data_IF_578270889975
#
_entry.id   IF_578270889975
#
_cell.length_a   1.000
_cell.length_b   1.000
_cell.length_c   1.000
_cell.angle_alpha   90.00
_cell.angle_beta   90.00
_cell.angle_gamma   90.00
#
_symmetry.space_group_name_H-M   'P 1'
#
loop_
_entity.id
_entity.type
_entity.pdbx_description
1 polymer ?
#
# COMPACT_ATOMS: atom_id res chain seq x y z
N UNK A 1 4.37 -25.94 -19.58
CA UNK A 1 3.12 -25.81 -18.63
C UNK A 1 3.79 -27.04 -17.65
N UNK A 2 3.49 -26.28 -16.43
CA UNK A 2 3.94 -26.82 -15.51
C UNK A 2 2.61 -27.19 -14.38
N UNK A 3 2.45 -28.62 -14.35
CA UNK A 3 1.06 -29.15 -13.59
C UNK A 3 1.29 -28.60 -12.15
N UNK A 4 0.32 -28.15 -11.15
CA UNK A 4 0.16 -27.86 -9.95
C UNK A 4 -0.68 -29.25 -9.25
N UNK A 5 -0.13 -29.51 -8.12
CA UNK A 5 -0.94 -30.21 -7.25
C UNK A 5 -1.79 -30.47 -6.80
N UNK A 6 -2.67 -28.79 -6.46
CA UNK A 6 -3.63 -28.18 -5.51
C UNK A 6 -4.57 -27.80 -6.21
N UNK A 7 -5.64 -27.45 -6.29
CA UNK A 7 -6.56 -26.98 -6.76
C UNK A 7 -6.35 -25.01 -5.72
N UNK A 8 -5.70 -24.12 -6.98
CA UNK A 8 -5.38 -22.82 -6.30
C UNK A 8 -6.32 -21.89 -5.74
N UNK A 9 -6.61 -21.58 -5.04
CA UNK A 9 -7.66 -20.52 -4.06
C UNK A 9 -6.93 -19.93 -4.09
N UNK A 10 -5.99 -19.11 -3.86
CA UNK A 10 -4.72 -18.14 -4.05
C UNK A 10 -3.76 -18.22 -4.56
N UNK A 11 -2.68 -17.52 -5.18
CA UNK A 11 -1.70 -16.80 -5.88
C UNK A 11 -1.06 -15.74 -5.40
N UNK A 12 0.46 -15.99 -5.23
CA UNK A 12 0.87 -14.50 -4.71
C UNK A 12 2.68 -14.77 -4.51
N UNK A 13 3.17 -13.79 -5.44
CA UNK A 13 4.83 -13.72 -5.57
C UNK A 13 5.04 -12.76 -3.97
N UNK A 14 6.21 -13.35 -3.77
CA UNK A 14 7.44 -12.94 -2.89
C UNK A 14 7.45 -11.58 -3.01
N UNK A 15 7.73 -10.73 -2.02
CA UNK A 15 7.59 -8.98 -2.58
C UNK A 15 8.91 -8.65 -3.35
N UNK A 16 10.22 -9.23 -3.27
CA UNK A 16 11.24 -9.40 -4.50
C UNK A 16 10.76 -9.90 -6.05
N UNK A 17 9.63 -10.46 -5.97
CA UNK A 17 9.07 -11.23 -7.08
C UNK A 17 9.69 -12.72 -7.15
N UNK A 18 10.69 -13.58 -6.37
CA UNK A 18 11.47 -14.64 -6.68
C UNK A 18 10.81 -15.86 -6.10
N UNK A 19 9.63 -16.00 -5.76
CA UNK A 19 9.41 -16.89 -5.34
C UNK A 19 7.99 -16.85 -5.70
N UNK A 20 6.76 -17.65 -6.09
CA UNK A 20 5.46 -17.75 -5.78
C UNK A 20 5.03 -18.24 -5.01
N UNK A 21 3.99 -18.32 -4.09
CA UNK A 21 3.35 -19.67 -3.60
C UNK A 21 1.88 -19.00 -3.66
N UNK A 22 1.59 -20.58 -3.68
CA UNK A 22 -0.06 -21.39 -4.40
C UNK A 22 -0.19 -22.10 -2.90
N UNK A 23 -1.60 -21.51 -2.70
CA UNK A 23 -2.63 -21.80 -1.87
C UNK A 23 -3.68 -22.70 -1.67
N UNK A 24 -4.04 -23.68 -1.62
CA UNK A 24 -5.85 -24.61 -1.80
C UNK A 24 -6.00 -25.56 -0.80
N UNK A 25 -6.46 -26.18 -0.42
CA UNK A 25 -6.95 -27.17 0.10
C UNK A 25 -6.63 -27.68 1.19
N UNK A 26 -5.99 -26.38 2.36
CA UNK A 26 -5.73 -26.19 3.27
C UNK A 26 -4.14 -26.59 3.48
N UNK A 27 -3.62 -26.39 2.31
CA UNK A 27 -2.18 -26.82 1.65
C UNK A 27 -1.43 -25.32 0.82
N UNK A 28 -0.05 -25.35 1.37
CA UNK A 28 0.41 -24.08 0.25
C UNK A 28 1.81 -25.24 -0.28
N UNK A 29 2.25 -24.20 -1.60
CA UNK A 29 3.22 -25.10 -2.08
C UNK A 29 3.80 -23.70 -2.48
N UNK A 30 5.56 -23.65 -2.05
CA UNK A 30 6.54 -22.10 -2.53
C UNK A 30 6.96 -22.86 -4.09
N UNK A 31 7.18 -22.14 -4.86
CA UNK A 31 8.08 -22.23 -6.33
C UNK A 31 8.92 -21.20 -6.65
N UNK A 32 9.89 -21.67 -7.35
CA UNK A 32 10.83 -20.25 -7.85
C UNK A 32 10.08 -20.14 -9.27
N UNK A 33 9.94 -18.74 -9.56
CA UNK A 33 8.78 -17.65 -9.84
C UNK A 33 9.58 -18.55 -11.44
N UNK A 34 10.88 -18.05 -12.21
CA UNK A 34 11.59 -18.38 -13.23
C UNK A 34 11.29 -19.75 -13.82
N UNK A 35 11.11 -20.55 -12.75
CA UNK A 35 11.90 -22.21 -13.09
C UNK A 35 10.38 -22.79 -12.60
N UNK A 36 9.43 -22.95 -11.58
CA UNK A 36 8.66 -23.13 -11.60
C UNK A 36 9.13 -24.81 -10.45
N UNK A 37 10.25 -24.83 -9.88
CA UNK A 37 10.96 -25.55 -9.01
C UNK A 37 10.17 -25.52 -7.44
N UNK A 38 9.75 -26.53 -7.28
CA UNK A 38 9.45 -26.91 -5.58
C UNK A 38 10.60 -26.31 -4.32
N UNK A 39 10.22 -25.39 -3.97
CA UNK A 39 10.87 -24.76 -2.67
C UNK A 39 10.74 -25.65 -0.92
N UNK A 40 9.22 -25.44 -0.82
CA UNK A 40 8.98 -25.87 0.48
C UNK A 40 7.41 -26.18 0.23
N UNK A 41 6.59 -26.97 1.01
CA UNK A 41 4.87 -26.94 1.22
C UNK A 41 4.98 -27.02 2.68
N UNK A 42 3.55 -27.39 2.86
CA UNK A 42 3.24 -27.57 4.12
C UNK A 42 1.83 -27.72 3.93
N UNK A 43 1.27 -27.70 5.38
CA UNK A 43 -0.20 -27.90 5.76
C UNK A 43 -0.41 -25.92 6.03
N UNK A 44 -1.65 -25.14 5.68
CA UNK A 44 -1.82 -24.15 5.90
C UNK A 44 -2.94 -23.41 5.74
N UNK A 45 -4.21 -23.06 6.71
CA UNK A 45 -5.25 -22.28 6.17
C UNK A 45 -4.84 -21.34 5.33
N UNK A 46 -4.01 -20.24 5.62
CA UNK A 46 -3.51 -19.11 5.19
C UNK A 46 -1.78 -19.01 5.56
N UNK A 47 -1.28 -18.29 4.16
CA UNK A 47 0.11 -17.85 3.85
C UNK A 47 0.31 -16.22 3.96
N UNK A 48 1.21 -15.96 4.61
CA UNK A 48 1.65 -14.16 4.11
C UNK A 48 3.34 -14.42 3.99
N UNK A 49 3.24 -13.25 3.01
CA UNK A 49 4.86 -12.87 3.50
C UNK A 49 5.16 -11.86 3.94
N UNK A 50 6.20 -11.96 4.47
CA UNK A 50 7.17 -10.53 5.49
C UNK A 50 7.17 -9.78 4.19
N UNK A 51 7.70 -8.68 4.09
CA UNK A 51 8.64 -7.80 3.37
C UNK A 51 9.57 -8.34 3.21
N UNK A 52 10.60 -8.70 3.99
CA UNK A 52 11.89 -9.80 3.75
C UNK A 52 11.22 -10.92 2.93
N UNK A 53 11.52 -11.03 1.57
CA UNK A 53 11.18 -11.98 0.73
C UNK A 53 11.81 -13.73 1.36
N UNK A 54 12.82 -13.85 2.46
CA UNK A 54 13.16 -15.01 2.75
C UNK A 54 12.30 -15.44 4.22
N UNK A 55 11.63 -14.41 4.97
CA UNK A 55 10.15 -14.39 6.06
C UNK A 55 9.06 -14.64 5.04
N UNK A 56 8.20 -16.15 6.40
CA UNK A 56 6.98 -15.85 5.67
C UNK A 56 5.98 -16.18 7.12
N UNK A 57 4.66 -16.47 6.76
CA UNK A 57 4.37 -16.86 8.49
C UNK A 57 2.82 -17.52 7.33
N UNK A 58 2.47 -18.67 8.71
CA UNK A 58 1.08 -19.66 7.85
C UNK A 58 0.40 -19.45 9.47
N UNK A 59 -0.95 -19.89 9.00
CA UNK A 59 -1.96 -20.04 9.99
C UNK A 59 -2.20 -21.50 9.83
N UNK A 60 -2.28 -21.92 11.34
CA UNK A 60 -3.18 -23.61 11.22
C UNK A 60 -3.95 -23.71 12.21
N UNK A 61 -5.62 -24.16 11.82
CA UNK A 61 -6.56 -23.40 12.92
C UNK A 61 -6.83 -22.18 13.22
N UNK A 62 -6.84 -21.54 14.02
CA UNK A 62 -7.88 -20.74 14.44
C UNK A 62 -6.43 -19.89 15.97
N UNK A 63 -5.93 -20.75 15.39
CA UNK A 63 -4.83 -20.28 17.34
C UNK A 63 -3.67 -20.29 17.13
N UNK A 64 -2.76 -21.03 16.04
CA UNK A 64 -1.00 -21.66 15.83
C UNK A 64 -0.70 -20.70 14.66
N UNK A 65 0.17 -19.79 15.24
CA UNK A 65 0.84 -18.94 14.09
C UNK A 65 2.24 -19.50 13.95
N UNK A 66 2.95 -20.22 12.48
CA UNK A 66 4.51 -20.34 12.48
C UNK A 66 4.80 -19.50 11.48
N UNK A 67 6.37 -19.15 12.19
CA UNK A 67 7.00 -18.27 11.22
C UNK A 67 8.52 -19.01 10.80
N UNK A 68 8.45 -18.66 9.80
CA UNK A 68 9.62 -19.55 8.93
C UNK A 68 10.56 -18.49 8.25
N UNK A 69 11.56 -19.25 8.04
CA UNK A 69 12.89 -17.81 7.82
C UNK A 69 13.98 -18.88 6.89
N UNK A 70 14.38 -18.95 5.43
CA UNK A 70 14.50 -19.41 4.53
C UNK A 70 14.63 -20.83 4.47
N UNK A 71 12.57 -20.72 3.82
CA UNK A 71 11.98 -22.19 4.29
C UNK A 71 12.25 -23.12 5.55
N UNK A 72 12.34 -22.55 6.33
CA UNK A 72 12.43 -23.90 7.83
C UNK A 72 11.76 -22.78 9.11
N UNK A 73 10.99 -23.47 9.81
CA UNK A 73 10.34 -23.53 10.68
C UNK A 73 11.28 -22.56 11.96
N UNK A 74 11.12 -21.25 12.17
CA UNK A 74 11.55 -20.69 13.24
C UNK A 74 11.00 -20.40 14.54
N UNK A 75 9.81 -20.06 14.42
CA UNK A 75 9.22 -19.96 15.59
C UNK A 75 7.56 -20.21 15.41
N UNK A 76 7.20 -21.06 16.58
CA UNK A 76 5.82 -21.00 16.23
C UNK A 76 4.98 -20.50 17.85
N UNK A 77 3.95 -19.78 18.16
CA UNK A 77 3.28 -19.34 18.96
C UNK A 77 2.18 -19.12 18.48
N UNK A 78 1.27 -18.63 19.84
CA UNK A 78 -0.22 -18.40 20.23
C UNK A 78 -0.30 -17.20 20.34
N UNK A 79 -0.80 -16.74 19.52
CA UNK A 79 -1.51 -15.29 19.90
C UNK A 79 -2.60 -14.91 21.07
N UNK A 80 -2.58 -14.28 21.94
CA UNK A 80 -3.38 -14.29 23.17
C UNK A 80 -4.94 -14.44 22.96
N UNK A 81 -5.06 -13.70 21.90
CA UNK A 81 -6.98 -13.45 21.41
C UNK A 81 -7.51 -14.66 20.03
N UNK A 82 -6.73 -15.12 20.17
CA UNK A 82 -6.68 -16.12 19.23
C UNK A 82 -6.35 -15.26 17.09
N UNK A 83 -6.42 -16.46 16.50
CA UNK A 83 -5.77 -16.11 15.04
C UNK A 83 -6.89 -16.50 13.99
N UNK A 84 -7.87 -15.70 13.64
CA UNK A 84 -8.20 -15.78 12.78
C UNK A 84 -8.45 -15.48 10.84
N UNK A 85 -7.43 -14.56 11.05
CA UNK A 85 -6.86 -13.79 9.78
C UNK A 85 -5.25 -13.37 10.33
N UNK A 86 -4.57 -13.89 9.01
CA UNK A 86 -2.98 -13.47 9.17
C UNK A 86 -2.73 -12.10 7.95
N UNK A 87 -2.04 -11.16 8.19
CA UNK A 87 -1.71 -10.01 7.29
C UNK A 87 0.22 -9.97 7.02
N UNK A 88 1.00 -9.64 5.92
CA UNK A 88 1.86 -9.90 5.61
C UNK A 88 2.37 -8.23 5.80
N UNK A 89 3.59 -7.80 5.21
CA UNK A 89 4.44 -6.85 5.13
C UNK A 89 5.36 -7.03 6.20
N UNK A 90 5.84 -5.42 6.85
CA UNK A 90 7.13 -5.08 7.50
C UNK A 90 6.48 -5.48 9.03
N UNK A 91 5.68 -5.80 9.82
CA UNK A 91 4.51 -6.22 10.87
C UNK A 91 3.92 -7.89 10.61
N UNK A 92 3.59 -8.55 11.23
CA UNK A 92 2.61 -10.05 11.13
C UNK A 92 1.41 -9.25 12.01
N UNK A 93 0.83 -8.83 11.04
CA UNK A 93 -0.87 -8.61 11.53
C UNK A 93 -1.46 -10.07 12.07
N UNK A 94 -2.01 -9.83 13.15
CA UNK A 94 -2.99 -10.75 13.25
C UNK A 94 -4.26 -10.51 13.83
N UNK A 95 -5.84 -10.59 12.62
CA UNK A 95 -7.00 -10.61 13.46
C UNK A 95 -7.46 -11.33 13.97
N UNK A 96 -8.15 -11.20 14.99
CA UNK A 96 -8.94 -11.81 15.91
C UNK A 96 -10.49 -11.21 15.73
N UNK A 97 -11.48 -11.74 16.22
CA UNK A 97 -12.55 -11.24 16.98
C UNK A 97 -12.67 -10.11 17.40
N UNK A 98 -11.32 -9.65 18.01
CA UNK A 98 -11.68 -8.43 19.10
C UNK A 98 -10.29 -6.98 18.44
N UNK A 99 -10.08 -7.51 17.04
CA UNK A 99 -9.46 -6.36 16.59
C UNK A 99 -8.14 -6.92 16.11
N UNK A 100 -7.21 -6.03 15.62
CA UNK A 100 -5.86 -6.46 14.94
C UNK A 100 -4.74 -6.07 15.89
N UNK A 101 -3.64 -7.20 15.89
CA UNK A 101 -2.56 -7.34 16.66
C UNK A 101 -1.38 -7.63 15.77
N UNK A 102 0.21 -6.03 15.73
CA UNK A 102 0.70 -6.28 15.22
C UNK A 102 2.17 -7.01 16.05
N UNK A 103 2.57 -7.74 15.52
CA UNK A 103 3.36 -8.75 15.98
C UNK A 103 5.25 -8.18 14.76
N UNK A 104 6.15 -8.68 15.52
CA UNK A 104 7.58 -8.33 15.09
C UNK A 104 7.98 -9.40 14.64
N UNK A 105 8.23 -9.71 13.21
CA UNK A 105 8.87 -11.53 12.54
C UNK A 105 9.67 -12.24 13.41
N UNK A 106 10.75 -10.97 14.17
CA UNK A 106 11.73 -11.94 14.20
C UNK A 106 11.43 -12.46 16.15
N UNK A 107 11.67 -11.75 16.88
CA UNK A 107 10.81 -12.00 18.35
C UNK A 107 9.52 -12.58 18.10
N UNK A 108 8.61 -12.29 17.73
CA UNK A 108 7.34 -13.06 17.61
C UNK A 108 6.26 -11.60 19.01
N UNK A 109 6.94 -10.65 19.27
CA UNK A 109 6.60 -9.85 20.20
C UNK A 109 5.48 -8.65 19.82
N UNK A 110 4.83 -8.67 20.77
CA UNK A 110 3.33 -7.97 20.49
C UNK A 110 4.32 -6.39 20.39
N UNK A 111 3.75 -5.84 19.15
CA UNK A 111 4.15 -4.19 18.87
C UNK A 111 2.94 -3.58 19.51
N UNK A 112 2.10 -3.62 18.84
CA UNK A 112 1.06 -2.18 18.90
C UNK A 112 -0.54 -3.68 18.47
N UNK A 113 -1.93 -3.85 19.70
CA UNK A 113 -2.95 -3.71 19.48
C UNK A 113 -3.93 -2.72 19.28
N UNK A 114 -4.83 -2.80 18.01
CA UNK A 114 -5.61 -1.88 17.75
C UNK A 114 -7.19 -2.57 17.75
N UNK A 115 -7.94 -1.60 18.09
CA UNK A 115 -9.86 -1.98 17.94
C UNK A 115 -9.93 -2.27 16.71
N UNK A 116 -9.52 -2.38 15.64
CA UNK A 116 -9.87 -2.29 14.16
C UNK A 116 -9.86 -3.30 13.95
N UNK A 117 -10.69 -3.97 12.73
CA UNK A 117 -11.98 -5.30 12.08
C UNK A 117 -10.98 -5.52 10.70
N UNK A 118 -9.94 -5.18 10.34
CA UNK A 118 -9.12 -5.59 8.45
C UNK A 118 -10.30 -6.19 8.20
N UNK A 119 -10.19 -5.96 6.75
CA UNK A 119 -10.27 -6.83 5.61
C UNK A 119 -9.33 -7.24 5.14
N UNK A 120 -8.06 -6.11 4.75
CA UNK A 120 -7.06 -5.97 4.31
C UNK A 120 -5.64 -4.74 5.20
N UNK A 121 -5.03 -5.34 4.58
CA UNK A 121 -3.59 -4.05 4.98
C UNK A 121 -2.43 -3.85 3.95
N UNK A 122 -2.38 -3.23 3.80
CA UNK A 122 -1.31 -2.52 3.02
C UNK A 122 -0.40 -1.56 3.46
N UNK A 123 1.02 -1.77 3.32
CA UNK A 123 2.29 -1.30 3.94
C UNK A 123 2.50 -0.58 2.41
N UNK A 124 3.07 0.39 3.19
CA UNK A 124 4.24 1.26 2.07
C UNK A 124 5.74 0.59 1.76
N UNK A 125 6.03 0.76 0.54
CA UNK A 125 7.55 0.09 0.21
C UNK A 125 8.61 0.73 1.52
N UNK A 126 8.34 1.80 2.24
CA UNK A 126 9.13 2.12 3.05
C UNK A 126 8.87 1.86 4.25
N UNK A 127 7.31 1.08 4.48
CA UNK A 127 7.58 0.61 5.98
C UNK A 127 7.51 1.69 7.10
N UNK A 128 6.83 2.98 6.45
CA UNK A 128 6.58 3.87 7.47
C UNK A 128 4.71 3.88 7.43
N UNK A 129 4.27 3.97 6.30
CA UNK A 129 2.83 4.30 6.04
C UNK A 129 2.16 2.94 5.90
N UNK A 130 0.87 2.46 6.40
CA UNK A 130 0.58 1.30 6.56
C UNK A 130 -1.43 1.75 6.25
N UNK A 131 -2.32 1.06 5.66
CA UNK A 131 -3.23 1.52 5.49
C UNK A 131 -3.72 -0.17 5.88
N UNK A 132 -5.00 0.71 6.58
CA UNK A 132 -5.63 -0.83 7.31
C UNK A 132 -7.27 -0.61 6.77
N UNK A 133 -7.76 -1.20 5.88
CA UNK A 133 -8.75 -1.52 4.95
C UNK A 133 -10.06 -2.34 6.04
N UNK A 134 -11.14 -1.44 6.31
CA UNK A 134 -12.28 -2.26 7.15
C UNK A 134 -13.39 -2.59 6.17
N UNK A 135 -14.40 -3.16 6.33
CA UNK A 135 -16.09 -2.91 5.72
C UNK A 135 -16.81 -2.11 5.48
N UNK A 136 -16.15 -0.79 6.10
CA UNK A 136 -16.93 0.48 5.93
C UNK A 136 -16.00 1.73 5.57
N UNK A 137 -14.66 1.83 5.95
CA UNK A 137 -13.48 2.43 6.01
C UNK A 137 -12.52 2.31 5.87
N UNK A 138 -11.69 3.26 5.49
CA UNK A 138 -9.72 2.58 5.70
C UNK A 138 -9.61 3.87 7.10
N UNK A 139 -8.61 3.11 7.00
CA UNK A 139 -7.74 4.31 7.79
C UNK A 139 -5.44 4.26 7.43
N UNK A 140 -5.53 5.23 7.38
CA UNK A 140 -3.99 5.60 7.23
C UNK A 140 -2.99 6.19 7.78
N UNK A 141 -2.23 5.08 8.74
CA UNK A 141 -1.52 5.06 9.96
C UNK A 141 0.12 5.41 9.51
N UNK A 142 0.91 6.06 10.34
CA UNK A 142 2.60 5.82 10.07
C UNK A 142 2.96 5.28 11.52
N UNK A 143 3.83 4.06 10.89
CA UNK A 143 4.29 3.19 12.05
C UNK A 143 5.68 3.68 12.06
N UNK A 144 5.81 3.80 13.56
CA UNK A 144 7.58 4.55 13.95
C UNK A 144 8.18 3.39 14.46
N UNK A 145 9.44 2.92 13.81
CA UNK A 145 10.17 2.29 14.28
C UNK A 145 10.90 2.33 15.34
N UNK A 146 11.15 3.64 15.23
CA UNK A 146 12.12 4.30 16.44
C UNK A 146 11.36 4.00 17.54
N UNK A 147 10.31 4.30 17.82
CA UNK A 147 9.63 3.90 19.30
C UNK A 147 9.48 2.83 19.62
N UNK A 148 9.56 2.08 18.69
CA UNK A 148 9.79 0.36 19.00
C UNK A 148 10.64 0.14 19.58
N UNK A 149 12.43 0.72 19.06
CA UNK A 149 13.51 -0.09 19.52
C UNK A 149 13.50 0.91 20.86
N UNK A 150 13.18 2.29 21.11
CA UNK A 150 13.19 2.92 22.53
C UNK A 150 12.61 2.19 23.69
N UNK A 151 11.22 2.13 23.41
CA UNK A 151 10.36 1.10 24.28
C UNK A 151 10.71 -0.92 24.00
N UNK A 152 11.94 -1.55 23.60
CA UNK A 152 12.53 -2.05 23.98
C UNK A 152 13.30 -2.47 25.12
N UNK A 153 14.53 -1.71 24.96
CA UNK A 153 15.18 -0.78 25.77
C UNK A 153 15.30 -0.44 27.01
N UNK A 154 13.74 0.58 27.18
CA UNK A 154 13.58 0.88 28.83
C UNK A 154 12.21 0.11 29.23
N UNK A 155 11.94 -1.06 28.58
CA UNK A 155 10.74 -1.35 29.21
C UNK A 155 9.81 -1.22 30.13
N UNK A 156 9.76 0.45 30.17
CA UNK A 156 8.71 0.75 30.60
C UNK A 156 7.48 1.45 29.85
N UNK A 157 7.56 1.57 28.71
CA UNK A 157 6.52 1.88 27.77
C UNK A 157 5.78 0.81 27.49
N UNK A 158 5.83 -0.46 27.48
CA UNK A 158 4.81 -1.66 27.21
C UNK A 158 3.60 -1.85 28.16
N UNK A 159 2.96 -1.86 27.62
CA UNK A 159 1.48 -2.03 27.74
C UNK A 159 1.30 -3.18 27.70
N UNK A 160 -0.42 -3.55 28.20
CA UNK A 160 -1.11 -5.12 27.87
C UNK A 160 -1.09 -5.16 26.43
N UNK A 161 -1.58 -3.64 25.45
CA UNK A 161 -1.82 -3.47 24.40
C UNK A 161 -0.65 -3.23 23.54
N UNK A 162 0.85 -3.58 23.63
CA UNK A 162 1.88 -3.68 23.51
C UNK A 162 2.81 -1.56 23.48
N UNK A 163 2.82 -0.95 22.55
CA UNK A 163 3.24 -0.06 22.67
C UNK A 163 2.78 1.06 21.84
N UNK A 164 2.13 1.96 22.53
CA UNK A 164 1.19 2.93 22.19
C UNK A 164 1.53 3.98 20.82
N UNK A 165 2.70 4.19 21.23
CA UNK A 165 3.40 5.82 20.15
C UNK A 165 3.86 4.75 19.20
N UNK A 166 3.83 3.55 18.97
CA UNK A 166 4.67 2.55 17.83
C UNK A 166 3.79 3.23 16.48
N UNK A 167 2.22 3.62 16.66
CA UNK A 167 1.27 3.71 15.19
C UNK A 167 1.16 5.16 15.62
N UNK A 168 0.85 6.11 14.50
CA UNK A 168 0.28 7.79 14.70
C UNK A 168 -1.08 7.16 13.63
N UNK A 169 -2.07 7.84 14.15
CA UNK A 169 -3.33 7.62 12.94
C UNK A 169 -3.16 9.38 12.08
N UNK A 170 -2.93 8.93 10.70
CA UNK A 170 -2.97 9.83 10.19
C UNK A 170 -4.44 10.77 9.93
N UNK A 171 -4.89 9.69 8.65
CA UNK A 171 -6.46 10.14 8.39
C UNK A 171 -7.06 8.83 8.54
N UNK A 172 -8.70 9.06 8.21
CA UNK A 172 -10.04 7.72 8.31
C UNK A 172 -10.47 7.91 7.05
N UNK A 173 -10.94 7.48 6.41
CA UNK A 173 -11.32 7.37 4.97
C UNK A 173 -12.78 6.97 4.77
N UNK A 174 -13.96 7.00 4.89
CA UNK A 174 -15.30 6.66 4.65
C UNK A 174 -15.41 5.90 3.08
N UNK A 175 -14.19 5.09 2.96
CA UNK A 175 -14.65 4.45 1.56
C UNK A 175 -14.55 3.03 1.89
N UNK A 176 -14.78 2.12 1.03
CA UNK A 176 -14.86 0.34 1.07
C UNK A 176 -13.57 0.54 0.20
N UNK A 177 -12.54 0.09 0.51
CA UNK A 177 -11.17 -0.44 -0.26
C UNK A 177 -11.58 -1.99 -0.64
N UNK A 178 -11.23 -2.18 -2.00
CA UNK A 178 -11.33 -3.28 -3.00
C UNK A 178 -9.84 -4.12 -2.88
N UNK A 179 -9.17 -3.36 -3.64
CA UNK A 179 -7.81 -3.59 -3.66
C UNK A 179 -6.45 -2.29 -3.74
N UNK A 180 -5.84 -2.21 -3.39
CA UNK A 180 -4.78 -1.27 -2.65
C UNK A 180 -3.35 -1.31 -2.85
N UNK A 181 -2.70 -0.20 -3.26
CA UNK A 181 -0.86 -0.85 -3.46
C UNK A 181 -0.73 1.14 -3.00
N UNK A 182 0.89 1.35 -2.89
CA UNK A 182 1.55 2.56 -2.19
C UNK A 182 2.01 2.69 -3.78
N UNK A 183 2.49 3.84 -3.93
CA UNK A 183 3.37 4.51 -5.01
C UNK A 183 3.94 5.68 -3.79
N UNK A 184 5.14 5.36 -3.57
CA UNK A 184 5.69 6.34 -2.85
C UNK A 184 4.56 6.86 -1.42
N UNK A 185 3.99 7.66 -0.65
CA UNK A 185 3.37 8.28 -0.36
C UNK A 185 1.63 8.40 -0.46
N UNK A 186 1.64 7.88 -1.86
CA UNK A 186 0.58 8.08 -2.40
C UNK A 186 -0.52 6.45 -2.56
N UNK A 187 -1.36 6.78 -1.53
CA UNK A 187 -2.51 4.92 -1.62
C UNK A 187 -3.27 4.99 -2.32
N UNK A 188 -3.06 4.35 -3.54
CA UNK A 188 -4.18 3.94 -5.37
C UNK A 188 -4.97 2.87 -4.37
N UNK A 189 -6.00 2.90 -4.86
CA UNK A 189 -6.74 1.76 -4.59
C UNK A 189 -8.21 1.40 -5.52
N UNK A 190 -9.14 0.60 -5.70
CA UNK A 190 -10.29 0.57 -6.06
C UNK A 190 -11.42 0.62 -4.83
N UNK A 191 -12.37 0.94 -4.95
CA UNK A 191 -13.72 1.42 -4.42
C UNK A 191 -14.20 0.25 -4.56
N UNK A 192 -15.58 -0.13 -3.43
CA UNK A 192 -16.48 -0.73 -3.60
C UNK A 192 -17.81 -0.25 -4.83
N UNK A 193 -17.65 1.14 -4.97
CA UNK A 193 -18.47 2.09 -6.37
C UNK A 193 -17.32 2.05 -7.52
N UNK A 194 -16.61 0.85 -7.50
CA UNK A 194 -15.77 0.91 -9.01
C UNK A 194 -15.33 2.23 -9.58
N UNK A 195 -14.57 2.81 -8.14
CA UNK A 195 -13.88 4.43 -9.15
C UNK A 195 -12.02 3.67 -8.48
N UNK A 196 -11.48 4.52 -9.17
CA UNK A 196 -9.92 4.18 -9.43
C UNK A 196 -9.70 5.61 -8.89
N UNK A 197 -8.87 5.37 -7.32
CA UNK A 197 -8.79 6.56 -6.60
C UNK A 197 -7.24 6.54 -6.17
N UNK A 198 -6.79 7.89 -5.89
CA UNK A 198 -5.53 7.87 -4.41
C UNK A 198 -6.00 8.77 -3.71
N UNK A 199 -5.16 8.62 -2.55
CA UNK A 199 -5.34 9.02 -1.25
C UNK A 199 -4.00 9.58 -0.78
N UNK A 200 -3.79 10.51 -0.76
CA UNK A 200 -2.37 12.07 -0.64
C UNK A 200 -2.68 12.82 0.43
N UNK A 201 -2.35 12.69 1.63
CA UNK A 201 -2.40 14.08 2.77
C UNK A 201 -3.67 14.21 2.73
N UNK A 202 -4.25 13.10 3.19
CA UNK A 202 -5.98 13.57 3.67
C UNK A 202 -6.64 13.51 2.50
N UNK A 203 -6.45 14.10 1.36
CA UNK A 203 -6.93 14.24 -0.09
C UNK A 203 -7.36 13.11 -0.84
N UNK A 204 -8.44 12.60 -1.34
CA UNK A 204 -8.71 11.73 -2.25
C UNK A 204 -9.22 12.31 -3.39
N UNK A 205 -8.31 11.66 -4.37
CA UNK A 205 -8.15 12.07 -6.01
C UNK A 205 -8.67 10.84 -6.69
N UNK A 206 -9.82 11.04 -7.82
CA UNK A 206 -10.36 9.76 -8.98
C UNK A 206 -9.55 10.41 -9.69
N UNK A 207 -9.01 8.88 -10.44
CA UNK A 207 -8.03 8.95 -11.53
C UNK A 207 -9.13 8.51 -12.67
N UNK A 208 -9.99 7.70 -12.76
CA UNK A 208 -11.29 6.96 -13.13
C UNK A 208 -12.54 6.57 -12.75
N UNK A 209 -13.63 6.64 -13.65
CA UNK A 209 -14.74 5.42 -12.87
C UNK A 209 -14.70 4.94 -14.26
N UNK A 210 -14.47 3.42 -13.57
CA UNK A 210 -14.44 1.65 -13.98
C UNK A 210 -16.01 1.57 -14.18
N UNK A 211 -16.12 0.86 -15.94
CA UNK A 211 -17.20 0.33 -16.21
C UNK A 211 -17.61 -0.93 -15.05
N UNK A 212 -16.84 -1.85 -14.53
CA UNK A 212 -16.88 -2.74 -14.19
C UNK A 212 -16.05 -2.93 -12.87
N UNK A 213 -15.88 -4.14 -12.01
CA UNK A 213 -14.67 -4.02 -11.05
C UNK A 213 -13.60 -4.88 -11.30
N UNK A 214 -12.60 -3.74 -11.03
CA UNK A 214 -11.63 -4.01 -11.61
C UNK A 214 -10.52 -4.29 -10.32
N UNK A 215 -9.41 -4.95 -10.18
CA UNK A 215 -8.40 -5.24 -9.28
C UNK A 215 -7.19 -4.82 -9.64
N UNK A 216 -6.84 -3.95 -8.65
CA UNK A 216 -5.15 -3.53 -9.01
C UNK A 216 -3.89 -4.37 -9.01
N UNK A 217 -3.33 -4.82 -9.94
CA UNK A 217 -2.10 -5.80 -9.94
C UNK A 217 -1.16 -5.33 -9.96
N UNK A 218 -0.45 -3.82 -10.13
CA UNK A 218 0.60 -3.23 -9.81
C UNK A 218 0.77 -1.89 -10.52
N UNK A 219 1.93 -0.99 -10.14
CA UNK A 219 2.43 -0.19 -11.02
C UNK A 219 3.94 -0.22 -11.40
N UNK A 220 4.15 0.34 -12.84
CA UNK A 220 5.07 0.12 -13.42
C UNK A 220 5.73 1.34 -13.65
N UNK A 221 6.59 2.09 -12.12
CA UNK A 221 7.65 3.63 -13.01
C UNK A 221 8.17 3.86 -14.01
N UNK A 222 8.78 2.52 -14.70
CA UNK A 222 9.16 2.81 -15.80
C UNK A 222 8.33 3.20 -17.33
N UNK A 223 6.94 3.09 -16.87
CA UNK A 223 5.90 2.96 -17.93
C UNK A 223 5.17 4.38 -17.67
N UNK A 224 5.39 4.99 -16.38
CA UNK A 224 4.32 5.73 -15.66
C UNK A 224 2.68 5.35 -15.54
N UNK A 225 2.77 3.43 -15.36
CA UNK A 225 1.34 3.18 -15.79
C UNK A 225 0.82 2.14 -14.70
N UNK A 226 -0.32 2.27 -14.10
CA UNK A 226 -1.21 1.52 -13.51
C UNK A 226 -1.52 0.29 -13.62
N UNK A 227 -1.58 -0.75 -13.70
CA UNK A 227 -2.34 -2.08 -14.61
C UNK A 227 -3.77 -2.48 -12.94
N UNK A 228 -4.55 -3.03 -13.87
CA UNK A 228 -5.67 -3.37 -13.37
C UNK A 228 -6.49 -4.77 -14.41
N UNK A 229 -6.76 -5.56 -13.68
CA UNK A 229 -7.17 -6.94 -14.44
C UNK A 229 -9.22 -6.69 -13.82
N UNK A 230 -9.54 -8.04 -14.45
CA UNK A 230 -10.84 -8.21 -14.61
C UNK A 230 -10.85 -9.60 -13.89
N UNK A 231 -12.18 -10.18 -13.25
CA UNK A 231 -12.34 -11.34 -13.65
C UNK A 231 -11.94 -12.78 -14.32
N UNK A 232 -12.58 -11.71 -16.00
CA UNK A 232 -12.20 -12.50 -17.11
C UNK A 232 -10.51 -12.65 -17.50
N UNK A 233 -9.65 -12.02 -16.25
CA UNK A 233 -8.28 -11.88 -16.64
C UNK A 233 -7.77 -10.48 -18.09
N UNK A 234 -8.69 -9.66 -18.48
CA UNK A 234 -8.40 -8.87 -19.09
C UNK A 234 -7.30 -7.72 -18.33
N UNK A 235 -6.36 -7.32 -19.00
CA UNK A 235 -5.96 -6.23 -18.25
C UNK A 235 -6.03 -4.57 -18.93
N UNK A 236 -6.05 -3.84 -18.23
CA UNK A 236 -6.20 -2.24 -18.78
C UNK A 236 -5.24 -1.94 -17.75
N UNK A 237 -4.58 -0.73 -18.48
CA UNK A 237 -3.66 0.55 -17.93
C UNK A 237 -4.41 2.00 -18.04
N UNK A 238 -4.12 2.65 -17.04
CA UNK A 238 -4.01 3.76 -16.64
C UNK A 238 -2.89 4.82 -16.74
N UNK A 239 -2.81 5.66 -17.52
CA UNK A 239 -1.38 6.60 -17.32
C UNK A 239 -1.54 7.05 -16.11
N UNK A 240 -0.60 7.38 -15.26
CA UNK A 240 -0.10 8.38 -13.99
C UNK A 240 1.47 8.55 -13.68
N UNK A 241 1.60 9.40 -13.75
CA UNK A 241 2.94 9.72 -13.79
C UNK A 241 3.48 9.85 -12.29
N UNK A 242 4.60 9.31 -12.15
CA UNK A 242 4.76 9.16 -10.80
C UNK A 242 5.54 11.12 -10.75
N UNK A 243 6.08 11.75 -11.51
CA UNK A 243 6.34 12.69 -11.58
C UNK A 243 4.83 14.04 -10.00
N UNK A 244 3.62 13.51 -11.08
CA UNK A 244 2.59 14.05 -10.42
C UNK A 244 2.30 13.40 -8.59
N UNK A 245 2.31 12.14 -8.59
CA UNK A 245 2.62 11.69 -7.30
C UNK A 245 3.30 11.93 -6.12
N UNK A 246 5.03 12.66 -6.97
CA UNK A 246 6.03 13.09 -6.06
C UNK A 246 5.53 14.67 -5.79
N UNK A 247 5.19 15.42 -6.70
CA UNK A 247 4.81 16.63 -6.35
C UNK A 247 3.74 16.75 -5.39
N UNK A 248 2.45 16.28 -5.72
CA UNK A 248 1.66 16.09 -4.63
C UNK A 248 1.63 16.01 -3.66
N UNK A 249 2.81 15.23 -3.36
CA UNK A 249 3.65 14.50 -1.98
C UNK A 249 4.03 15.35 -1.23
N UNK A 250 4.70 15.87 -2.17
CA UNK A 250 5.64 17.59 -1.57
C UNK A 250 4.97 18.47 -1.49
N UNK A 251 4.24 18.55 -2.05
CA UNK A 251 3.21 19.95 -2.04
C UNK A 251 2.15 19.61 -0.27
N UNK A 252 1.71 18.14 0.12
CA UNK A 252 1.55 17.78 1.14
C UNK A 252 2.43 17.85 2.42
N UNK A 253 3.68 17.52 2.11
CA UNK A 253 4.47 17.75 3.47
C UNK A 253 4.70 19.13 3.62
N UNK A 254 4.50 20.22 2.49
CA UNK A 254 4.89 21.73 2.77
C UNK A 254 6.43 21.91 2.31
N UNK A 255 6.92 20.67 1.55
CA UNK A 255 8.60 21.00 1.22
C UNK A 255 7.81 21.46 -0.28
N UNK A 256 7.95 22.67 -0.42
CA UNK A 256 8.06 23.64 -1.80
C UNK A 256 9.49 23.14 -2.71
N UNK A 257 10.53 23.40 -1.70
CA UNK A 257 11.60 23.22 -2.68
C UNK A 257 11.89 22.09 -3.20
N UNK A 258 11.26 20.93 -3.63
CA UNK A 258 10.67 19.45 -4.08
C UNK A 258 10.05 19.48 -4.76
N UNK A 259 8.98 20.43 -4.36
CA UNK A 259 8.09 20.19 -5.17
C UNK A 259 8.46 21.11 -6.84
N UNK A 260 9.14 22.85 -6.52
CA UNK A 260 9.31 23.60 -7.73
C UNK A 260 10.71 22.40 -8.32
N UNK A 261 11.60 21.57 -7.75
CA UNK A 261 12.58 20.84 -8.99
C UNK A 261 11.34 19.52 -9.57
N UNK A 262 10.10 19.01 -8.84
CA UNK A 262 9.87 17.87 -9.40
C UNK A 262 8.62 19.04 -10.84
N UNK A 263 8.44 19.75 -10.42
CA UNK A 263 7.26 20.86 -11.38
C UNK A 263 7.34 20.74 -12.93
N UNK A 264 9.10 20.93 -13.00
CA UNK A 264 9.19 20.81 -14.59
C UNK A 264 9.57 20.07 -15.42
N UNK A 265 9.11 18.82 -14.62
CA UNK A 265 9.36 17.15 -15.36
C UNK A 265 7.99 16.39 -15.67
N UNK A 266 6.51 17.61 -15.10
CA UNK A 266 5.67 17.61 -15.31
C UNK A 266 4.81 17.80 -16.27
N UNK A 267 4.41 17.00 -17.95
CA UNK A 267 3.89 17.79 -19.29
C UNK A 267 2.67 18.90 -19.07
N UNK A 268 3.33 19.64 -19.29
CA UNK A 268 2.33 20.68 -19.19
C UNK A 268 0.68 20.54 -19.57
N UNK A 269 0.45 20.07 -19.92
CA UNK A 269 -1.07 18.84 -20.21
C UNK A 269 -1.82 18.43 -19.40
N UNK A 270 -0.72 17.32 -18.33
CA UNK A 270 -1.27 17.62 -16.72
C UNK A 270 -0.90 18.17 -15.78
N UNK A 271 -0.74 19.32 -15.78
CA UNK A 271 -0.39 20.57 -14.79
C UNK A 271 -1.31 20.73 -14.34
N UNK A 272 -2.65 20.21 -14.89
CA UNK A 272 -3.59 21.26 -14.03
C UNK A 272 -4.22 20.28 -12.81
N UNK A 273 -4.03 19.32 -12.39
CA UNK A 273 -4.18 18.74 -11.19
C UNK A 273 -3.25 19.31 -10.04
N UNK A 274 -1.86 18.87 -10.31
CA UNK A 274 -1.06 19.50 -9.49
C UNK A 274 -1.33 20.82 -9.03
N UNK A 275 -1.53 21.61 -9.91
CA UNK A 275 -1.50 23.19 -9.78
C UNK A 275 -2.67 22.82 -9.11
N UNK A 276 -3.68 22.55 -9.17
CA UNK A 276 -5.00 22.96 -8.55
C UNK A 276 -5.46 22.72 -6.96
N UNK A 277 -4.54 21.20 -7.08
CA UNK A 277 -3.97 21.19 -5.10
C UNK A 277 -3.05 21.98 -4.22
N UNK A 278 -2.23 22.83 -5.31
CA UNK A 278 -1.64 23.58 -4.39
C UNK A 278 -1.78 25.19 -4.29
N UNK A 279 -3.01 25.18 -5.62
CA UNK A 279 -4.12 26.32 -4.66
C UNK A 279 -5.39 26.42 -4.08
N UNK A 280 -5.79 25.00 -3.70
CA UNK A 280 -6.44 24.73 -2.72
C UNK A 280 -5.75 24.96 -1.23
N UNK A 281 -4.24 24.17 -1.07
CA UNK A 281 -3.93 24.37 0.39
C UNK A 281 -3.30 25.90 0.56
N UNK A 282 -2.57 26.72 -0.49
CA UNK A 282 -2.34 28.00 -0.19
C UNK A 282 -3.16 29.14 0.12
N UNK A 283 -4.01 29.06 -0.23
CA UNK A 283 -5.19 30.39 0.27
C UNK A 283 -4.77 31.51 -0.55
N UNK A 284 -3.91 31.07 -1.74
CA UNK A 284 -3.28 32.29 -2.42
C UNK A 284 -3.94 32.38 -3.59
N UNK A 285 -5.33 32.85 -3.89
CA UNK A 285 -5.31 33.83 -4.47
C UNK A 285 -4.47 34.97 -5.04
N UNK A 286 -3.89 34.95 -5.92
CA UNK A 286 -3.20 35.82 -7.09
C UNK A 286 -1.75 35.75 -7.36
N UNK A 287 -1.08 34.97 -6.41
CA UNK A 287 0.71 34.64 -7.39
C UNK A 287 0.42 33.75 -8.04
N UNK A 288 0.03 32.41 -8.19
CA UNK A 288 -0.02 31.44 -8.85
C UNK A 288 -1.22 32.14 -10.25
N UNK A 289 -2.08 32.90 -9.93
CA UNK A 289 -2.96 33.34 -11.11
C UNK A 289 -1.76 34.08 -11.86
N UNK A 290 -1.23 35.57 -11.23
CA UNK A 290 -0.79 36.45 -11.87
C UNK A 290 0.45 35.52 -12.59
N UNK A 291 1.24 34.49 -12.08
CA UNK A 291 2.29 33.97 -12.85
C UNK A 291 1.41 32.84 -14.27
N UNK A 292 0.29 32.82 -14.46
CA UNK A 292 -0.23 31.88 -15.20
C UNK A 292 -0.52 33.22 -16.09
N UNK A 293 -1.18 34.01 -15.64
CA UNK A 293 -1.57 35.08 -16.69
C UNK A 293 -0.64 35.84 -17.22
N UNK A 294 0.58 36.15 -16.51
CA UNK A 294 1.77 36.28 -17.14
C UNK A 294 2.49 35.88 -18.31
N UNK A 295 2.23 34.57 -18.00
CA UNK A 295 2.95 33.57 -19.37
C UNK A 295 1.90 33.52 -20.55
N UNK A 296 1.09 33.35 -20.10
CA UNK A 296 -0.70 33.20 -21.15
C UNK A 296 -0.45 34.63 -21.91
N UNK A 297 -0.23 36.00 -21.37
CA UNK A 297 -0.34 37.32 -21.80
C UNK A 297 0.77 37.01 -23.05
N UNK A 298 2.14 36.78 -22.55
CA UNK A 298 3.35 36.50 -22.93
C UNK A 298 3.62 36.18 -24.57
N UNK A 299 2.55 34.63 -24.42
CA UNK A 299 2.10 33.62 -25.51
C UNK A 299 0.85 34.31 -26.63
N UNK A 300 -0.11 35.75 -26.00
CA UNK A 300 -0.66 35.98 -26.75
C UNK A 300 -0.02 37.22 -27.27
N UNK A 301 0.87 37.69 -26.67
CA UNK A 301 1.85 38.96 -27.87
C UNK A 301 2.61 38.31 -29.06
N UNK A 302 3.22 36.78 -29.04
CA UNK A 302 3.76 36.48 -30.18
C UNK A 302 2.74 35.83 -31.13
N UNK A 303 1.56 36.19 -30.78
CA UNK A 303 0.53 35.47 -32.36
C UNK A 303 -0.08 36.87 -33.21
N UNK A 304 0.44 37.96 -32.68
CA UNK A 304 -0.07 39.39 -33.71
C UNK A 304 0.56 39.06 -35.24
N UNK A 305 -0.19 38.18 -35.76
CA UNK A 305 -0.50 38.19 -37.03
C UNK A 305 -0.86 40.10 -37.66
N UNK A 306 0.28 40.67 -38.34
CA UNK A 306 0.43 41.68 -38.92
C UNK A 306 -0.85 41.58 -40.21
N UNK A 307 -2.08 41.51 -39.80
CA UNK A 307 -3.18 42.14 -41.25
C UNK A 307 -2.74 43.60 -41.30
N UNK A 308 -1.99 43.42 -43.24
CA UNK A 308 -2.10 44.28 -43.95
C UNK A 308 -1.60 43.61 -45.11
#
# INVERSE_FOLDING_TARGET
MGSCEVYPQTIQHSPNGRFVVVCGDGEYIIYTAMALRNKSYGSAQEFVWAHDSSQYAIREGNSVVKIFKNFKEKKTFKPGFGADCIFGGFLLGVRSNSGLAFYGWETSDLIRRVEILPKHIFWSDSGELVCIATEESFFVLRFLMERVTTAQESREMLTEDGIEDAFEVLGEVQEVVKTGLWVGDCFIYTSSVNRLNYYVGGEIITIAHLDRTMYLLGYIPKDDRLYLGDKELNIISYSLLLSVLEYETAVMRKDFNTADRVLPTIPLEQRTRPLSVMLFKNNCLISVLLNYLTRLSILLQFSGEQIV
#
